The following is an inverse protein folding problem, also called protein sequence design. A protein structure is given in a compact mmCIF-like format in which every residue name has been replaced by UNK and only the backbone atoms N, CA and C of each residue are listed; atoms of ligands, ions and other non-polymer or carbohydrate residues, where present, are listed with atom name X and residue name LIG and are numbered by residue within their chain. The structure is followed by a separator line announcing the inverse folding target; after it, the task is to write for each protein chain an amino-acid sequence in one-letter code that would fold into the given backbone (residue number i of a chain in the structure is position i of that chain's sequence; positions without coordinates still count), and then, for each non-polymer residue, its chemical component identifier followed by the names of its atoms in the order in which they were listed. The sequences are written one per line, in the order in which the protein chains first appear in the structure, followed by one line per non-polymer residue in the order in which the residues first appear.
data_IF_600210679151
#
_entry.id   IF_600210679151
#
_cell.length_a   1.000
_cell.length_b   1.000
_cell.length_c   1.000
_cell.angle_alpha   90.00
_cell.angle_beta   90.00
_cell.angle_gamma   90.00
#
_symmetry.space_group_name_H-M   'P 1'
#
loop_
_entity.id
_entity.type
_entity.pdbx_description
1 polymer ?
#
# COMPACT_ATOMS: atom_id res chain seq x y z
N UNK A 1 34.30 23.77 -17.57
CA UNK A 1 34.33 22.57 -16.87
C UNK A 1 35.51 21.65 -18.00
N UNK A 2 36.50 21.85 -17.77
CA UNK A 2 37.92 21.27 -18.56
C UNK A 2 38.26 20.14 -17.31
N UNK A 3 38.70 18.89 -17.44
CA UNK A 3 39.61 17.62 -16.92
C UNK A 3 38.47 17.63 -15.64
N UNK A 4 37.45 17.07 -15.49
CA UNK A 4 36.85 16.28 -15.20
C UNK A 4 36.93 14.47 -14.48
N UNK A 5 37.30 14.33 -13.39
CA UNK A 5 37.80 12.83 -13.61
C UNK A 5 36.80 12.13 -12.44
N UNK A 6 37.11 11.02 -12.27
CA UNK A 6 35.88 10.19 -10.77
C UNK A 6 35.70 11.06 -9.40
N UNK A 7 36.07 11.49 -9.07
CA UNK A 7 36.57 12.58 -7.63
C UNK A 7 36.33 13.95 -7.80
N UNK A 8 36.21 14.62 -9.28
CA UNK A 8 35.48 16.00 -9.26
C UNK A 8 34.37 15.98 -9.95
N UNK A 9 33.94 14.89 -10.77
CA UNK A 9 32.55 15.47 -11.27
C UNK A 9 31.44 15.31 -10.25
N UNK A 10 31.27 14.57 -9.08
CA UNK A 10 30.44 14.90 -8.01
C UNK A 10 29.86 16.88 -7.98
N UNK A 11 31.22 16.87 -7.65
CA UNK A 11 30.76 18.49 -7.04
C UNK A 11 30.74 19.55 -8.04
N UNK A 12 31.06 19.38 -9.34
CA UNK A 12 30.49 19.81 -10.69
C UNK A 12 29.25 19.46 -10.77
N UNK A 13 28.89 18.31 -10.79
CA UNK A 13 27.10 18.25 -11.08
C UNK A 13 26.15 19.18 -10.06
N UNK A 14 26.79 18.78 -8.20
CA UNK A 14 26.53 19.37 -7.73
C UNK A 14 26.05 21.29 -7.62
N UNK A 15 27.34 21.80 -8.04
CA UNK A 15 27.49 23.23 -8.37
C UNK A 15 26.60 23.69 -9.90
N UNK A 16 26.42 22.97 -10.85
CA UNK A 16 25.75 23.35 -11.83
C UNK A 16 23.67 22.90 -11.38
N UNK A 17 23.72 22.49 -9.94
CA UNK A 17 22.12 22.08 -9.62
C UNK A 17 22.26 23.46 -8.87
N UNK A 18 22.96 24.02 -8.03
CA UNK A 18 22.52 24.90 -7.09
C UNK A 18 22.15 26.63 -8.13
N UNK A 19 22.28 26.44 -9.27
CA UNK A 19 21.42 27.70 -10.20
C UNK A 19 20.45 27.90 -10.07
N UNK A 20 19.51 26.39 -9.63
CA UNK A 20 17.76 26.28 -9.34
C UNK A 20 17.41 27.82 -8.15
N UNK A 21 16.72 28.36 -8.37
CA UNK A 21 15.44 29.26 -7.56
C UNK A 21 14.66 28.10 -6.82
N UNK A 22 14.71 27.21 -6.98
CA UNK A 22 14.11 26.25 -5.66
C UNK A 22 14.58 25.31 -4.79
N UNK A 23 15.04 26.35 -3.65
CA UNK A 23 15.58 25.53 -2.45
C UNK A 23 15.53 23.97 -2.27
N UNK A 24 14.17 23.77 -2.49
CA UNK A 24 13.74 22.46 -2.13
C UNK A 24 14.49 21.59 -2.72
N UNK A 25 14.01 21.73 -4.18
CA UNK A 25 14.50 20.94 -4.99
C UNK A 25 16.19 20.94 -5.90
N UNK A 26 16.70 22.07 -5.10
CA UNK A 26 18.43 22.14 -4.68
C UNK A 26 18.94 21.30 -3.72
N UNK A 27 18.10 20.55 -2.54
CA UNK A 27 17.81 20.38 -1.55
C UNK A 27 17.99 18.23 -1.94
N UNK A 28 16.91 18.48 -2.57
CA UNK A 28 16.81 16.78 -3.32
C UNK A 28 17.59 16.57 -4.32
N UNK A 29 17.74 17.34 -4.68
CA UNK A 29 18.80 17.12 -5.90
C UNK A 29 20.31 16.89 -5.79
N UNK A 30 21.21 17.61 -4.97
CA UNK A 30 22.37 17.68 -4.03
C UNK A 30 22.40 16.24 -3.64
N UNK A 31 21.40 15.59 -2.68
CA UNK A 31 21.33 14.56 -1.76
C UNK A 31 21.44 13.17 -2.69
N UNK A 32 20.72 13.53 -3.97
CA UNK A 32 20.30 12.48 -5.01
C UNK A 32 21.42 12.40 -5.97
N UNK A 33 22.20 13.27 -6.21
CA UNK A 33 23.57 13.16 -6.94
C UNK A 33 24.64 12.71 -6.13
N UNK A 34 24.91 13.11 -5.36
CA UNK A 34 25.75 12.60 -4.07
C UNK A 34 25.39 10.99 -3.62
N UNK A 35 24.25 10.30 -3.45
CA UNK A 35 24.58 9.25 -3.10
C UNK A 35 24.44 8.27 -4.50
N UNK A 36 24.24 8.87 -5.51
CA UNK A 36 23.88 8.05 -6.70
C UNK A 36 25.47 8.06 -7.30
N UNK A 37 26.17 9.01 -6.88
CA UNK A 37 27.58 8.99 -7.65
C UNK A 37 27.96 7.87 -6.45
N UNK A 38 28.12 8.01 -5.27
CA UNK A 38 29.25 6.90 -4.64
C UNK A 38 28.64 5.59 -4.29
N UNK A 39 27.30 5.24 -5.00
CA UNK A 39 26.91 4.17 -5.20
C UNK A 39 28.13 3.55 -6.57
N UNK A 40 28.16 4.57 -7.49
CA UNK A 40 28.63 4.04 -8.63
C UNK A 40 29.91 4.12 -8.32
N UNK A 41 30.41 5.07 -7.80
CA UNK A 41 32.21 4.77 -7.10
C UNK A 41 32.36 3.11 -6.23
N UNK A 42 31.53 2.86 -5.56
CA UNK A 42 31.06 2.00 -4.28
C UNK A 42 31.57 0.48 -4.75
N UNK A 43 30.61 0.32 -5.34
CA UNK A 43 30.34 -0.94 -6.62
C UNK A 43 31.68 -1.11 -7.51
N UNK A 44 32.49 -0.04 -8.17
CA UNK A 44 33.28 0.19 -9.54
C UNK A 44 32.23 -0.25 -10.72
N UNK A 45 31.16 0.47 -10.92
CA UNK A 45 30.20 0.21 -11.77
C UNK A 45 31.22 0.12 -13.38
N UNK A 46 31.09 -0.72 -13.89
CA UNK A 46 31.35 -0.99 -15.33
C UNK A 46 30.40 -0.07 -16.61
N UNK A 47 31.05 0.16 -17.49
CA UNK A 47 30.03 0.73 -18.65
C UNK A 47 29.17 -0.66 -18.51
N UNK A 48 29.35 -1.86 -19.24
CA UNK A 48 28.44 -2.88 -19.24
C UNK A 48 27.39 -2.78 -18.32
N UNK A 49 27.59 -2.88 -17.01
CA UNK A 49 26.82 -2.83 -16.37
C UNK A 49 25.79 -1.77 -16.03
N UNK A 50 26.50 -0.37 -16.73
CA UNK A 50 25.76 0.48 -16.29
C UNK A 50 24.88 0.83 -17.71
N UNK A 51 25.13 0.04 -18.82
CA UNK A 51 24.26 -0.09 -20.10
C UNK A 51 22.99 -1.07 -19.25
N UNK A 52 23.29 -2.05 -18.99
CA UNK A 52 22.09 -2.98 -18.67
C UNK A 52 21.40 -2.33 -17.22
N UNK A 53 21.86 -1.20 -16.75
CA UNK A 53 21.14 -0.77 -16.00
C UNK A 53 20.05 0.30 -16.40
N UNK A 54 20.46 1.11 -17.57
CA UNK A 54 19.66 2.20 -18.61
C UNK A 54 18.89 1.39 -18.85
N UNK A 55 19.20 0.06 -19.88
CA UNK A 55 18.08 -0.69 -20.48
C UNK A 55 17.13 -1.37 -19.50
N UNK A 56 17.53 -1.54 -18.28
CA UNK A 56 16.69 -1.93 -17.26
C UNK A 56 15.40 -0.71 -16.70
N UNK A 57 16.19 0.65 -16.55
CA UNK A 57 14.96 1.54 -16.69
C UNK A 57 14.49 1.71 -17.82
N UNK A 58 14.88 1.52 -18.99
CA UNK A 58 14.01 1.77 -19.92
C UNK A 58 12.84 1.02 -20.16
N UNK A 59 13.36 -0.27 -20.13
CA UNK A 59 11.60 -1.48 -19.99
C UNK A 59 10.97 -0.78 -18.65
N UNK A 60 11.27 -0.45 -17.74
CA UNK A 60 10.27 0.10 -16.39
C UNK A 60 9.40 1.09 -17.20
N UNK A 61 10.04 1.94 -17.90
CA UNK A 61 9.42 3.37 -18.49
C UNK A 61 8.60 2.79 -19.36
N UNK A 62 9.06 1.69 -20.58
CA UNK A 62 8.19 1.10 -21.46
C UNK A 62 6.59 0.66 -21.22
N UNK A 63 6.59 -0.43 -20.10
CA UNK A 63 5.96 -1.07 -20.03
C UNK A 63 4.72 -0.67 -18.89
N UNK A 64 4.80 0.81 -18.46
CA UNK A 64 3.99 1.64 -17.84
C UNK A 64 3.15 1.93 -18.59
N UNK A 65 1.48 1.96 -18.26
CA UNK A 65 0.40 2.05 -18.89
C UNK A 65 -0.41 3.09 -18.01
N UNK A 66 -2.15 3.49 -18.13
CA UNK A 66 -2.75 4.34 -17.18
C UNK A 66 -3.16 2.87 -16.12
N UNK A 67 -3.34 1.86 -16.12
CA UNK A 67 -3.24 0.68 -15.47
C UNK A 67 -2.31 -0.28 -15.32
N UNK A 68 -1.14 0.45 -14.91
CA UNK A 68 0.57 -0.64 -14.63
C UNK A 68 1.20 0.41 -14.41
N UNK A 69 2.11 0.61 -13.28
CA UNK A 69 3.12 1.58 -12.99
C UNK A 69 3.93 0.95 -12.21
N UNK A 70 4.72 0.30 -13.22
CA UNK A 70 6.25 -0.43 -12.85
C UNK A 70 7.22 0.48 -12.16
N UNK A 71 7.31 2.01 -12.15
CA UNK A 71 7.99 2.40 -11.41
C UNK A 71 7.46 2.48 -10.03
N UNK A 72 6.43 2.59 -9.80
CA UNK A 72 6.07 1.96 -8.47
C UNK A 72 6.08 0.94 -7.66
N UNK A 73 5.96 0.10 -8.59
CA UNK A 73 6.47 -1.00 -8.05
C UNK A 73 7.96 -1.36 -7.67
N UNK A 74 8.99 -0.85 -8.88
CA UNK A 74 10.57 -0.84 -8.82
C UNK A 74 10.74 0.03 -7.35
N UNK A 75 9.46 0.80 -7.17
CA UNK A 75 9.84 1.64 -5.67
C UNK A 75 9.33 0.79 -4.12
N UNK A 76 8.50 0.14 -4.46
CA UNK A 76 7.77 -0.91 -3.37
C UNK A 76 8.43 -1.94 -3.68
N UNK A 77 9.08 -2.64 -4.17
CA UNK A 77 10.19 -4.11 -4.24
C UNK A 77 11.35 -3.38 -3.92
N UNK A 78 12.01 -2.52 -4.22
CA UNK A 78 13.00 -1.36 -3.19
C UNK A 78 13.10 -1.17 -1.62
N UNK A 79 11.75 -1.02 -1.58
CA UNK A 79 11.23 -0.88 -0.17
C UNK A 79 10.79 0.72 0.32
N UNK A 80 11.50 1.67 -0.91
CA UNK A 80 11.49 2.75 -0.95
C UNK A 80 10.18 3.35 -0.51
N UNK A 81 8.97 2.71 -1.12
CA UNK A 81 7.67 3.47 -0.96
C UNK A 81 7.42 3.54 0.56
N UNK A 82 8.04 1.97 0.89
CA UNK A 82 7.64 1.98 2.45
C UNK A 82 8.54 2.64 3.45
N UNK A 83 9.82 3.35 3.02
CA UNK A 83 10.51 4.11 3.73
C UNK A 83 9.80 5.62 3.72
N UNK A 84 9.10 5.90 2.20
CA UNK A 84 8.82 7.32 2.38
C UNK A 84 7.60 7.47 3.06
N UNK A 85 6.27 6.17 3.41
CA UNK A 85 5.46 5.90 4.38
C UNK A 85 5.78 6.68 5.67
N UNK A 86 6.69 5.73 6.03
CA UNK A 86 7.39 5.53 7.47
C UNK A 86 7.89 7.28 7.57
N UNK A 87 8.45 7.47 6.75
CA UNK A 87 8.88 9.08 7.38
C UNK A 87 7.99 10.16 7.38
N UNK A 88 6.72 10.13 6.09
CA UNK A 88 5.51 10.76 6.47
C UNK A 88 4.82 10.87 7.28
N UNK A 89 4.57 9.44 7.32
CA UNK A 89 3.39 9.21 8.60
C UNK A 89 3.90 8.64 10.04
N UNK A 90 5.09 9.27 10.89
CA UNK A 90 5.09 9.15 11.81
C UNK A 90 3.45 9.79 12.76
N UNK A 91 3.29 8.40 13.44
CA UNK A 91 2.12 9.30 14.66
C UNK A 91 2.39 8.97 15.80
N UNK A 92 1.85 9.36 16.67
CA UNK A 92 1.76 9.25 18.27
C UNK A 92 1.68 7.55 18.54
N UNK A 93 2.24 7.22 19.34
CA UNK A 93 2.29 5.27 19.73
C UNK A 93 0.81 5.45 19.80
N UNK A 94 0.26 4.39 19.71
CA UNK A 94 -1.26 3.97 19.66
C UNK A 94 -2.18 4.48 18.33
N UNK A 95 -1.89 4.73 17.51
CA UNK A 95 -2.32 5.08 16.20
C UNK A 95 -2.17 4.17 15.40
N UNK A 96 -3.07 3.42 14.31
CA UNK A 96 -2.72 2.45 13.72
C UNK A 96 -1.34 2.91 12.40
N UNK A 97 -0.62 2.21 12.66
CA UNK A 97 0.40 2.22 11.72
C UNK A 97 -0.24 2.55 9.86
N UNK A 98 0.56 3.65 8.77
CA UNK A 98 0.05 3.58 8.00
C UNK A 98 0.93 2.48 7.04
N UNK A 99 0.71 2.40 5.92
CA UNK A 99 1.55 1.22 4.83
C UNK A 99 1.33 1.36 3.70
N UNK A 100 1.71 0.89 2.52
CA UNK A 100 1.96 1.44 1.09
C UNK A 100 0.57 1.05 0.80
N UNK A 101 0.12 1.92 -0.67
CA UNK A 101 -0.93 2.05 -0.83
C UNK A 101 -1.63 0.94 -2.04
N UNK A 102 -0.80 0.47 -2.50
CA UNK A 102 -0.33 -0.31 -3.97
C UNK A 102 -0.99 0.23 -5.13
N UNK A 103 -0.76 -0.11 -6.07
CA UNK A 103 -1.51 0.25 -7.67
C UNK A 103 -3.39 -0.25 -7.81
N UNK A 104 -3.70 -0.82 -7.20
CA UNK A 104 -4.85 -1.17 -7.23
C UNK A 104 -6.10 -0.76 -7.01
N UNK A 105 -6.04 0.76 -6.41
CA UNK A 105 -6.87 1.17 -5.78
C UNK A 105 -7.60 2.33 -7.09
N UNK A 106 -9.24 2.58 -6.90
CA UNK A 106 -10.04 2.86 -7.52
C UNK A 106 -10.44 4.13 -7.10
N UNK A 107 -10.63 5.42 -7.45
CA UNK A 107 -11.56 7.03 -6.91
C UNK A 107 -12.40 7.03 -6.86
N UNK A 108 -13.51 5.94 -7.81
CA UNK A 108 -15.22 5.83 -7.79
C UNK A 108 -15.75 4.23 -7.53
N UNK A 109 -15.36 3.98 -6.38
CA UNK A 109 -15.73 2.59 -6.06
C UNK A 109 -17.28 2.77 -5.68
N UNK A 110 -18.26 1.73 -5.90
CA UNK A 110 -19.52 1.61 -5.30
C UNK A 110 -19.76 1.97 -3.46
N UNK A 111 -20.41 3.14 -3.32
CA UNK A 111 -20.81 3.63 -1.95
C UNK A 111 -21.79 2.26 -1.48
N UNK A 112 -21.63 1.49 -0.34
CA UNK A 112 -22.69 0.63 -0.04
C UNK A 112 -23.11 1.02 1.30
N UNK A 113 -23.82 0.33 2.47
CA UNK A 113 -24.86 0.98 2.89
C UNK A 113 -24.07 0.00 4.63
N UNK A 114 -23.84 0.32 5.32
CA UNK A 114 -22.95 -1.07 6.54
C UNK A 114 -23.87 -2.35 6.67
N UNK A 115 -23.62 -3.08 6.59
CA UNK A 115 -23.51 -5.28 6.73
C UNK A 115 -24.03 -5.31 5.33
N UNK A 116 -23.82 -4.31 4.12
CA UNK A 116 -23.75 -5.20 3.12
C UNK A 116 -22.35 -5.62 2.61
N UNK A 117 -22.50 -6.69 1.26
CA UNK A 117 -21.42 -7.66 0.92
C UNK A 117 -20.58 -6.62 -0.17
N UNK A 118 -19.71 -6.66 -0.29
CA UNK A 118 -18.65 -5.82 -1.40
C UNK A 118 -18.16 -6.66 -2.27
N UNK A 119 -18.70 -8.07 -1.96
CA UNK A 119 -17.78 -8.93 -2.60
C UNK A 119 -19.15 -9.32 -3.49
N UNK A 120 -20.43 -9.32 -3.49
CA UNK A 120 -21.53 -9.77 -3.81
C UNK A 120 -21.35 -10.43 -5.70
N UNK A 121 -21.65 -11.72 -5.62
CA UNK A 121 -21.38 -12.58 -7.26
C UNK A 121 -20.19 -12.79 -7.01
N UNK A 122 -19.17 -12.65 -5.96
CA UNK A 122 -17.60 -13.40 -6.66
C UNK A 122 -17.30 -14.15 -5.56
N UNK A 123 -16.85 -15.30 -5.59
CA UNK A 123 -16.65 -16.56 -5.48
C UNK A 123 -15.19 -16.85 -3.97
N UNK A 124 -16.21 -16.99 -3.19
CA UNK A 124 -15.16 -16.66 -2.14
C UNK A 124 -15.75 -17.87 -0.55
N UNK A 125 -14.43 -18.05 0.26
CA UNK A 125 -15.57 -17.99 1.91
C UNK A 125 -15.67 -16.51 2.54
N UNK A 126 -17.28 -17.01 3.10
CA UNK A 126 -17.87 -15.50 3.42
C UNK A 126 -17.01 -15.14 4.57
N UNK A 127 -16.63 -13.34 4.35
CA UNK A 127 -16.24 -12.93 5.89
C UNK A 127 -16.35 -11.68 5.78
N UNK A 128 -17.19 -11.52 7.32
CA UNK A 128 -17.46 -10.54 7.93
C UNK A 128 -16.79 -10.04 8.62
N UNK A 129 -16.19 -8.84 8.36
CA UNK A 129 -15.42 -7.41 9.43
C UNK A 129 -16.16 -6.43 9.92
N UNK A 130 -16.04 -6.49 11.10
CA UNK A 130 -16.31 -5.14 11.69
C UNK A 130 -14.77 -4.61 13.16
N UNK A 131 -15.67 -3.19 13.26
CA UNK A 131 -14.75 -2.71 14.53
C UNK A 131 -15.03 -1.20 14.64
N UNK A 132 -14.26 -0.35 15.18
CA UNK A 132 -14.35 0.74 15.43
C UNK A 132 -13.59 1.69 15.08
N UNK A 133 -13.94 3.05 14.16
CA UNK A 133 -13.16 4.03 13.88
C UNK A 133 -13.33 5.11 15.40
N UNK A 134 -12.21 4.97 16.03
CA UNK A 134 -11.85 6.26 16.88
C UNK A 134 -10.54 7.04 17.00
N UNK A 135 -10.34 8.20 17.86
CA UNK A 135 -9.03 9.06 17.82
C UNK A 135 -8.30 8.36 18.81
N UNK A 136 -6.78 9.06 19.07
CA UNK A 136 -5.72 8.16 19.92
C UNK A 136 -6.44 8.57 21.45
N UNK A 137 -7.51 9.62 21.68
CA UNK A 137 -7.92 9.77 23.00
C UNK A 137 -9.41 9.14 23.49
N UNK A 138 -9.41 7.81 22.81
CA UNK A 138 -10.62 6.81 22.64
C UNK A 138 -12.05 7.84 22.18
N UNK A 139 -12.10 8.92 21.78
CA UNK A 139 -13.46 9.56 21.06
C UNK A 139 -13.47 8.52 20.04
N UNK A 140 -15.09 8.00 20.04
CA UNK A 140 -16.10 7.85 18.72
C UNK A 140 -15.58 8.87 17.42
N UNK A 141 -15.36 8.53 16.21
CA UNK A 141 -15.26 8.93 15.14
C UNK A 141 -16.39 9.06 14.20
N UNK A 142 -18.02 9.56 14.31
CA UNK A 142 -18.77 9.13 13.77
C UNK A 142 -18.52 9.53 12.02
N UNK A 143 -19.46 8.90 10.80
CA UNK A 143 -19.45 9.08 9.30
C UNK A 143 -17.83 9.23 8.91
N UNK A 144 -17.01 8.43 9.48
CA UNK A 144 -15.71 8.06 9.28
C UNK A 144 -15.63 7.59 7.44
N UNK A 145 -15.28 7.92 6.34
CA UNK A 145 -15.39 7.20 5.27
C UNK A 145 -14.37 6.31 5.17
N UNK A 146 -14.66 4.92 4.86
CA UNK A 146 -13.52 3.85 5.03
C UNK A 146 -13.94 3.17 3.28
N UNK A 147 -12.99 3.33 2.99
CA UNK A 147 -12.51 2.83 1.35
C UNK A 147 -11.48 1.75 1.96
N UNK A 148 -12.72 0.78 1.06
CA UNK A 148 -11.93 -0.93 1.02
C UNK A 148 -11.89 -1.43 -0.55
N UNK A 149 -10.80 -2.44 -0.33
CA UNK A 149 -10.40 -2.97 -1.61
C UNK A 149 -9.99 -4.53 -1.17
N UNK A 150 -9.50 -5.33 -1.51
CA UNK A 150 -9.14 -6.26 -1.93
C UNK A 150 -9.08 -7.76 -3.39
N UNK A 151 -7.49 -8.27 -3.36
CA UNK A 151 -8.27 -9.16 -4.16
C UNK A 151 -8.96 -10.27 -3.99
N UNK A 152 -9.28 -11.15 -4.71
CA UNK A 152 -10.68 -12.22 -4.75
C UNK A 152 -9.57 -13.63 -4.16
N UNK A 153 -10.14 -14.74 -4.28
CA UNK A 153 -10.06 -15.91 -3.88
C UNK A 153 -9.22 -16.63 -4.78
N UNK A 154 -8.57 -16.25 -5.60
CA UNK A 154 -7.59 -16.30 -6.97
C UNK A 154 -6.41 -15.03 -7.02
N UNK A 155 -6.16 -14.52 -5.66
CA UNK A 155 -5.18 -13.67 -6.29
C UNK A 155 -5.30 -12.21 -6.84
N UNK A 156 -6.68 -12.13 -7.61
CA UNK A 156 -6.83 -10.79 -8.71
C UNK A 156 -7.52 -9.99 -8.14
N UNK A 157 -7.10 -8.41 -8.23
CA UNK A 157 -7.92 -7.48 -8.24
C UNK A 157 -8.89 -7.47 -9.53
N UNK A 158 -9.99 -6.81 -9.05
CA UNK A 158 -10.93 -6.74 -10.11
C UNK A 158 -10.69 -5.65 -11.57
N UNK A 159 -9.69 -5.11 -11.43
CA UNK A 159 -9.29 -3.60 -12.17
C UNK A 159 -7.95 -4.54 -13.13
N UNK A 160 -7.95 -5.91 -12.78
CA UNK A 160 -6.93 -6.52 -13.77
C UNK A 160 -7.75 -7.82 -14.33
N UNK A 161 -8.94 -7.72 -14.21
CA UNK A 161 -10.01 -8.31 -15.12
C UNK A 161 -10.71 -8.03 -16.38
N UNK A 162 -10.25 -8.09 -17.08
CA UNK A 162 -10.72 -7.53 -18.80
C UNK A 162 -11.90 -7.85 -19.15
N UNK A 163 -12.96 -8.86 -18.34
CA UNK A 163 -14.02 -9.08 -18.75
C UNK A 163 -15.66 -8.54 -17.53
N UNK A 164 -14.97 -7.89 -16.87
CA UNK A 164 -15.88 -7.11 -15.92
C UNK A 164 -16.65 -6.02 -16.33
N UNK A 165 -18.05 -6.40 -16.40
CA UNK A 165 -19.03 -5.28 -16.21
C UNK A 165 -19.13 -4.09 -15.14
N UNK A 166 -18.98 -4.51 -13.73
CA UNK A 166 -18.83 -3.88 -12.95
C UNK A 166 -17.57 -4.59 -11.77
N UNK A 167 -17.03 -3.51 -10.92
CA UNK A 167 -16.45 -3.45 -10.00
C UNK A 167 -16.64 -4.45 -8.98
N UNK A 168 -15.96 -4.81 -8.76
CA UNK A 168 -16.16 -6.11 -7.32
C UNK A 168 -14.91 -6.20 -6.23
N UNK A 169 -15.21 -6.26 -4.84
CA UNK A 169 -14.35 -6.53 -3.46
C UNK A 169 -13.72 -4.86 -3.68
N UNK A 170 -14.65 -4.54 -3.43
CA UNK A 170 -14.13 -2.79 -3.11
C UNK A 170 -15.50 -2.29 -3.13
N UNK A 171 -15.54 -1.25 -1.67
CA UNK A 171 -16.50 -0.36 -1.59
C UNK A 171 -16.26 0.96 -0.62
N UNK A 172 -16.90 1.76 -0.35
CA UNK A 172 -17.06 3.05 0.47
C UNK A 172 -18.27 2.98 1.40
N UNK A 173 -17.64 2.85 2.58
CA UNK A 173 -18.66 2.89 3.67
C UNK A 173 -18.27 3.97 4.58
N UNK A 174 -19.77 4.01 5.37
CA UNK A 174 -19.56 5.71 6.49
C UNK A 174 -19.84 4.47 7.47
N UNK A 175 -18.66 4.97 8.62
CA UNK A 175 -18.72 4.80 9.77
C UNK A 175 -20.29 5.32 10.73
N UNK A 176 -20.87 4.18 11.31
CA UNK A 176 -21.98 4.73 11.78
C UNK A 176 -21.89 5.85 12.92
N UNK A 177 -22.75 6.21 13.84
CA UNK A 177 -22.67 7.34 14.82
C UNK A 177 -22.48 7.21 15.78
N UNK A 178 -21.42 5.48 16.14
CA UNK A 178 -20.81 5.33 17.17
C UNK A 178 -19.29 5.28 16.61
N UNK A 179 -19.19 5.33 15.31
CA UNK A 179 -17.46 5.26 14.98
C UNK A 179 -17.49 3.93 13.97
N UNK A 180 -18.70 3.08 14.22
CA UNK A 180 -18.43 1.64 14.14
C UNK A 180 -18.78 1.43 12.50
N UNK A 181 -18.04 0.02 11.95
CA UNK A 181 -18.05 -0.41 10.69
C UNK A 181 -18.21 -1.91 10.60
N UNK A 182 -18.89 -2.12 9.83
CA UNK A 182 -19.34 -3.38 9.27
C UNK A 182 -19.52 -3.87 8.04
N UNK A 183 -19.21 -4.98 7.40
CA UNK A 183 -19.42 -5.40 6.05
C UNK A 183 -19.30 -6.66 6.21
N UNK A 184 -20.02 -7.22 4.92
CA UNK A 184 -19.59 -8.78 4.21
C UNK A 184 -18.36 -8.55 3.27
N UNK A 185 -17.41 -9.47 3.20
CA UNK A 185 -16.87 -9.82 1.71
C UNK A 185 -16.67 -11.46 1.88
N UNK A 186 -15.50 -11.67 1.25
CA UNK A 186 -14.83 -12.98 0.96
C UNK A 186 -13.36 -13.32 1.57
N UNK A 187 -12.99 -13.78 2.25
CA UNK A 187 -11.40 -13.79 2.48
C UNK A 187 -10.63 -14.07 1.11
N UNK A 188 -9.87 -13.08 1.43
CA UNK A 188 -8.93 -12.87 -0.08
C UNK A 188 -7.79 -13.93 -0.16
N UNK A 189 -7.16 -14.41 -0.72
CA UNK A 189 -6.26 -15.22 -1.22
C UNK A 189 -4.35 -14.29 -1.37
N UNK A 190 -3.43 -14.53 -0.60
CA UNK A 190 -2.16 -14.19 -1.16
C UNK A 190 -1.87 -14.23 -2.44
N UNK A 191 -0.95 -13.69 -3.25
CA UNK A 191 -1.07 -13.31 -4.47
C UNK A 191 0.34 -12.68 -5.01
N UNK A 192 0.75 -13.00 -5.93
CA UNK A 192 1.99 -11.97 -6.41
C UNK A 192 1.71 -11.37 -7.32
N UNK A 193 2.86 -10.10 -6.77
CA UNK A 193 2.37 -8.35 -7.73
C UNK A 193 3.09 -8.83 -9.15
N UNK A 194 2.45 -8.05 -10.22
CA UNK A 194 3.10 -8.10 -11.42
C UNK A 194 4.68 -8.32 -11.51
N UNK A 195 4.82 -9.53 -12.49
CA UNK A 195 6.02 -10.22 -12.15
C UNK A 195 6.55 -10.63 -13.36
N UNK A 196 5.70 -10.14 -14.58
CA UNK A 196 6.00 -10.21 -15.95
C UNK A 196 6.94 -9.06 -16.86
N UNK A 197 6.94 -8.38 -15.75
CA UNK A 197 8.25 -7.19 -16.24
C UNK A 197 9.01 -6.90 -15.66
N UNK A 198 10.46 -6.13 -16.44
CA UNK A 198 11.81 -6.04 -15.58
C UNK A 198 11.66 -6.19 -14.03
N UNK A 199 10.71 -5.29 -13.32
CA UNK A 199 10.55 -5.78 -11.68
C UNK A 199 10.73 -7.04 -11.58
N UNK A 200 9.44 -7.89 -12.05
CA UNK A 200 10.22 -9.86 -11.91
C UNK A 200 11.11 -10.01 -12.02
N UNK A 201 11.91 -9.83 -13.26
CA UNK A 201 12.81 -10.36 -13.22
C UNK A 201 14.43 -10.24 -12.82
N UNK A 202 14.37 -8.51 -11.86
CA UNK A 202 14.92 -8.28 -11.04
C UNK A 202 14.59 -9.14 -10.06
N UNK A 203 13.34 -9.21 -9.21
CA UNK A 203 12.96 -10.02 -8.17
C UNK A 203 14.03 -11.67 -8.55
N UNK A 204 13.28 -12.35 -9.58
CA UNK A 204 14.28 -13.32 -10.18
C UNK A 204 15.40 -13.44 -9.89
N UNK A 205 16.33 -12.92 -10.51
CA UNK A 205 17.71 -12.54 -11.00
C UNK A 205 18.08 -12.42 -9.02
N UNK A 206 17.47 -12.16 -8.71
CA UNK A 206 18.01 -11.74 -6.83
C UNK A 206 17.56 -12.67 -6.08
N UNK A 207 16.85 -13.77 -6.43
CA UNK A 207 16.33 -14.96 -5.95
C UNK A 207 15.09 -14.56 -4.61
N UNK A 208 14.30 -13.69 -5.07
CA UNK A 208 13.19 -13.00 -4.68
C UNK A 208 11.34 -13.47 -5.16
N UNK A 209 10.85 -13.65 -4.26
CA UNK A 209 9.37 -13.97 -4.70
C UNK A 209 8.53 -12.74 -5.07
N UNK A 210 7.60 -13.00 -5.70
CA UNK A 210 6.89 -11.72 -5.93
C UNK A 210 5.62 -11.60 -4.90
N UNK A 211 5.49 -12.77 -4.21
CA UNK A 211 4.22 -13.23 -3.31
C UNK A 211 4.12 -11.64 -2.45
N UNK A 212 2.99 -11.22 -1.78
CA UNK A 212 2.06 -10.43 -1.04
C UNK A 212 1.52 -11.16 0.19
N UNK A 213 1.66 -11.06 1.61
CA UNK A 213 0.56 -12.09 2.51
C UNK A 213 -0.89 -11.49 1.89
N UNK A 214 -1.85 -12.70 1.97
CA UNK A 214 -3.26 -12.10 2.41
C UNK A 214 -3.68 -11.06 3.22
N UNK A 215 -4.59 -10.11 2.53
CA UNK A 215 -4.65 -8.20 3.22
C UNK A 215 -5.99 -8.13 2.83
N UNK A 216 -6.58 -7.18 3.44
CA UNK A 216 -7.66 -6.30 2.97
C UNK A 216 -6.97 -4.72 3.19
N UNK A 217 -7.06 -3.71 1.71
CA UNK A 217 -6.94 -2.55 2.37
C UNK A 217 -7.73 -1.63 2.68
N UNK A 218 -7.37 -0.51 3.52
CA UNK A 218 -8.39 0.93 3.57
C UNK A 218 -8.10 1.99 3.56
N UNK A 219 -8.79 2.86 3.29
CA UNK A 219 -8.23 4.13 3.35
C UNK A 219 -8.85 4.63 3.98
N UNK A 220 -8.79 5.48 5.01
CA UNK A 220 -10.06 5.86 6.33
C UNK A 220 -9.88 7.79 6.13
N UNK A 221 -10.51 8.28 6.26
CA UNK A 221 -10.77 9.72 6.02
C UNK A 221 -11.76 10.06 6.79
N UNK A 222 -11.51 11.04 7.55
CA UNK A 222 -12.65 11.94 8.59
C UNK A 222 -12.59 13.33 8.64
N UNK A 223 -13.12 14.28 9.02
CA UNK A 223 -12.92 15.54 9.00
C UNK A 223 -12.19 15.94 10.37
N UNK A 224 -11.02 17.08 10.51
CA UNK A 224 -9.84 17.04 11.98
C UNK A 224 -9.11 15.56 12.08
N UNK A 225 -8.80 14.45 10.91
CA UNK A 225 -8.17 13.55 10.88
C UNK A 225 -7.38 13.56 9.72
N UNK A 226 -5.94 12.83 10.10
CA UNK A 226 -4.91 13.00 8.74
C UNK A 226 -5.91 11.74 8.12
N UNK A 227 -5.53 11.15 6.97
CA UNK A 227 -5.88 10.37 6.20
C UNK A 227 -5.41 9.05 6.68
N UNK A 228 -5.95 7.72 6.71
CA UNK A 228 -4.81 6.90 6.93
C UNK A 228 -5.13 5.48 6.00
N UNK A 229 -3.92 5.65 5.75
CA UNK A 229 -3.85 4.32 4.46
C UNK A 229 -3.14 2.90 5.02
N UNK A 230 -3.90 2.20 5.13
CA UNK A 230 -3.44 0.89 5.71
C UNK A 230 -3.78 -0.48 5.42
N UNK A 231 -3.35 -1.51 5.48
CA UNK A 231 -4.05 -3.19 5.30
C UNK A 231 -4.26 -4.00 6.80
N UNK A 232 -5.06 -4.89 6.65
CA UNK A 232 -5.18 -5.67 7.46
C UNK A 232 -4.04 -7.00 6.94
N UNK A 233 -3.45 -7.72 7.32
CA UNK A 233 -2.43 -8.93 7.11
C UNK A 233 -3.65 -10.35 7.90
N UNK A 234 -3.72 -11.29 7.48
CA UNK A 234 -3.72 -12.53 8.37
C UNK A 234 -2.81 -13.06 9.58
N UNK A 235 -2.89 -13.67 10.01
CA UNK A 235 -2.74 -14.20 11.18
C UNK A 235 -1.49 -15.08 11.06
N UNK A 236 -0.85 -15.51 10.61
CA UNK A 236 0.10 -17.50 10.61
C UNK A 236 -0.80 -17.38 9.14
N UNK A 237 -0.74 -16.04 8.46
CA UNK A 237 -0.51 -16.34 7.01
C UNK A 237 1.17 -16.44 6.13
N UNK A 238 0.97 -17.21 5.42
CA UNK A 238 2.20 -17.39 4.20
C UNK A 238 2.56 -16.14 4.31
N UNK A 239 4.20 -15.90 3.75
CA UNK A 239 4.79 -14.33 3.39
C UNK A 239 4.52 -13.66 4.08
N UNK A 240 4.25 -13.34 5.25
CA UNK A 240 4.12 -12.58 6.45
C UNK A 240 5.39 -11.75 6.74
N UNK A 241 6.68 -12.76 6.78
CA UNK A 241 7.84 -12.46 6.82
C UNK A 241 8.72 -12.14 5.55
N UNK A 242 8.00 -12.29 4.53
CA UNK A 242 8.90 -12.18 3.37
C UNK A 242 7.68 -10.91 2.18
N UNK A 243 6.91 -10.60 2.85
CA UNK A 243 5.91 -9.41 1.75
C UNK A 243 6.88 -8.87 0.51
N UNK A 244 7.00 -9.15 -0.52
CA UNK A 244 7.57 -9.12 -1.91
C UNK A 244 7.96 -7.02 -1.95
N UNK A 245 7.01 -6.16 -1.04
CA UNK A 245 6.90 -4.70 -1.04
C UNK A 245 7.26 -4.24 0.50
N UNK A 246 7.40 -5.49 1.16
CA UNK A 246 7.99 -4.98 2.64
C UNK A 246 7.02 -4.07 3.70
N UNK A 247 5.39 -4.50 3.43
CA UNK A 247 3.91 -3.93 3.55
C UNK A 247 3.95 -4.12 4.69
N UNK A 248 4.28 -5.01 5.77
CA UNK A 248 3.66 -5.41 6.69
C UNK A 248 4.00 -4.91 7.89
N UNK A 249 3.32 -4.85 9.07
CA UNK A 249 3.92 -4.57 10.25
C UNK A 249 3.11 -5.42 11.58
N UNK A 250 3.65 -5.29 12.40
CA UNK A 250 3.12 -6.26 13.34
C UNK A 250 1.91 -6.23 14.00
N UNK A 251 1.65 -5.00 14.20
CA UNK A 251 0.33 -4.46 15.11
C UNK A 251 -0.91 -4.39 13.89
N UNK A 252 -0.65 -4.56 12.26
CA UNK A 252 -1.84 -4.46 11.85
C UNK A 252 -1.48 -6.68 11.34
N UNK A 253 -1.14 -7.35 12.23
CA UNK A 253 -1.16 -8.85 11.86
C UNK A 253 -2.74 -8.76 13.03
N UNK A 254 -3.51 -9.35 11.99
CA UNK A 254 -4.76 -10.03 12.92
C UNK A 254 -5.51 -11.17 13.06
N UNK A 255 -5.90 -11.49 13.99
CA UNK A 255 -6.78 -13.54 14.12
C UNK A 255 -8.00 -12.72 12.74
N UNK A 256 -8.26 -13.74 11.99
CA UNK A 256 -9.04 -13.81 11.53
C UNK A 256 -9.99 -15.38 11.39
N UNK A 257 -11.10 -15.06 12.35
CA UNK A 257 -11.70 -16.25 13.23
C UNK A 257 -12.41 -17.18 12.12
N UNK A 258 -11.86 -18.31 11.96
CA UNK A 258 -12.42 -19.67 11.34
C UNK A 258 -14.04 -20.31 12.13
N UNK A 259 -14.98 -20.05 11.73
CA UNK A 259 -16.28 -21.18 12.26
C UNK A 259 -16.38 -21.98 10.86
N UNK A 260 -16.66 -23.31 11.53
CA UNK A 260 -17.10 -24.11 10.47
C UNK A 260 -18.47 -24.45 10.13
N UNK A 261 -19.53 -23.11 10.50
CA UNK A 261 -20.88 -23.18 10.36
C UNK A 261 -21.42 -22.46 11.77
N UNK A 262 -22.57 -22.06 11.55
CA UNK A 262 -23.30 -21.11 12.93
C UNK A 262 -24.00 -19.62 12.16
N UNK A 263 -24.23 -19.23 13.56
CA UNK A 263 -25.10 -17.83 12.73
C UNK A 263 -23.88 -16.76 12.66
N UNK A 264 -24.05 -16.37 11.62
CA UNK A 264 -22.96 -15.35 11.40
C UNK A 264 -23.24 -13.59 11.94
N UNK A 265 -22.67 -12.94 12.12
CA UNK A 265 -22.64 -11.44 12.37
C UNK A 265 -23.85 -11.12 11.85
N UNK A 266 -24.62 -10.95 10.63
CA UNK A 266 -25.35 -10.49 9.76
C UNK A 266 -26.89 -10.90 10.60
N UNK A 267 -27.05 -12.67 11.22
CA UNK A 267 -27.83 -12.95 12.14
C UNK A 267 -28.25 -13.82 11.40
N UNK A 268 -27.65 -14.15 10.13
CA UNK A 268 -27.89 -15.65 9.20
C UNK A 268 -27.20 -16.97 9.25
N UNK A 269 -27.65 -17.75 9.51
CA UNK A 269 -27.09 -18.88 9.61
C UNK A 269 -26.60 -19.80 8.21
N UNK A 270 -25.08 -19.66 8.15
CA UNK A 270 -23.68 -20.25 7.89
C UNK A 270 -24.15 -21.83 7.53
N UNK A 271 -23.88 -22.66 6.71
CA UNK A 271 -24.00 -23.77 6.85
C UNK A 271 -22.51 -23.78 5.72
N UNK A 272 -21.73 -22.99 5.41
CA UNK A 272 -20.38 -23.81 4.91
C UNK A 272 -19.72 -22.92 6.18
N UNK A 273 -18.60 -23.15 6.25
CA UNK A 273 -17.56 -22.40 6.81
C UNK A 273 -17.42 -20.53 6.25
N UNK A 274 -17.12 -20.05 7.22
CA UNK A 274 -16.95 -18.89 7.06
C UNK A 274 -15.80 -18.19 8.24
N UNK A 275 -15.41 -16.67 8.09
CA UNK A 275 -14.70 -16.08 8.87
C UNK A 275 -14.99 -14.97 9.35
N UNK A 276 -14.67 -14.71 10.76
CA UNK A 276 -14.96 -13.06 11.16
C UNK A 276 -13.47 -12.41 11.64
N UNK A 277 -13.77 -10.97 11.42
CA UNK A 277 -12.51 -10.39 11.65
C UNK A 277 -13.10 -9.39 12.37
N UNK A 278 -12.53 -8.88 13.63
CA UNK A 278 -12.62 -7.38 14.12
C UNK A 278 -11.46 -6.70 14.55
N UNK A 279 -11.19 -5.29 14.05
CA UNK A 279 -10.22 -4.61 13.90
C UNK A 279 -10.60 -3.12 14.08
N UNK A 280 -10.06 -2.37 15.22
CA UNK A 280 -10.26 -0.91 15.71
C UNK A 280 -9.35 -0.05 14.85
N UNK A 281 -9.76 0.69 14.45
CA UNK A 281 -8.75 1.68 13.78
C UNK A 281 -8.63 2.89 14.87
N UNK A 282 -7.03 2.96 14.68
CA UNK A 282 -6.99 4.51 15.75
C UNK A 282 -6.52 5.66 14.68
N UNK A 283 -7.27 6.88 14.33
CA UNK A 283 -7.08 8.28 13.74
C UNK A 283 -5.82 8.85 14.35
N UNK A 284 -4.71 9.75 13.65
CA UNK A 284 -4.46 10.60 14.75
C UNK A 284 -5.04 12.28 13.78
N UNK A 285 -4.91 13.08 14.61
CA UNK A 285 -5.69 14.25 14.65
C UNK A 285 -4.83 14.90 13.65
N UNK A 286 -5.62 15.74 12.33
CA UNK A 286 -4.52 16.89 12.02
C UNK A 286 -3.87 17.87 12.85
N UNK A 287 -2.77 18.32 12.73
CA UNK A 287 -2.05 19.54 13.46
C UNK A 287 -3.13 20.80 12.90
N UNK A 288 -3.50 21.43 13.97
CA UNK A 288 -4.73 22.80 13.36
C UNK A 288 -3.43 23.70 12.90
N UNK A 289 -3.23 24.03 11.37
CA UNK A 289 -2.03 25.16 11.27
C UNK A 289 -2.81 26.28 12.00
N UNK A 290 -2.52 26.65 13.58
CA UNK A 290 -2.62 27.98 14.02
C UNK A 290 -2.99 29.00 12.57
N UNK A 291 -3.98 29.08 12.23
CA UNK A 291 -3.59 31.00 11.96
C UNK A 291 -3.65 31.95 12.78
N UNK A 292 -2.86 32.33 13.45
CA UNK A 292 -1.36 33.16 13.54
C UNK A 292 0.08 32.91 14.12
N UNK A 293 0.61 33.62 13.76
CA UNK A 293 1.98 34.76 13.90
C UNK A 293 2.42 34.93 13.28
#
# INVERSE_FOLDING_TARGET
MKNLDERTITQAVIERNSLSSNERLKDVMLSLVQHLHAFAREVQLTEEEWEIGINFLTEVGQICSPTRQEFILLSDTLGLSTLVIAQNHKKPMGCTEATVFGPFHVQDAPHLELGDNMSEGVKGIPWFVSGVIKGIDGEMIPNAVIDVWQADDEGFYDVQKTDLEIYQSRAIFHADQNGKYYFQTIVPEAYPIPHDGPVGKMLEALNRHPWRPAHLHFMICAPDYERLVTHIFKAEGTYLDSDAVFGVRSSLIAEWIKHENGVAPNGEYQNNPFYTLAFDFILNKKLTQDEGA
#
